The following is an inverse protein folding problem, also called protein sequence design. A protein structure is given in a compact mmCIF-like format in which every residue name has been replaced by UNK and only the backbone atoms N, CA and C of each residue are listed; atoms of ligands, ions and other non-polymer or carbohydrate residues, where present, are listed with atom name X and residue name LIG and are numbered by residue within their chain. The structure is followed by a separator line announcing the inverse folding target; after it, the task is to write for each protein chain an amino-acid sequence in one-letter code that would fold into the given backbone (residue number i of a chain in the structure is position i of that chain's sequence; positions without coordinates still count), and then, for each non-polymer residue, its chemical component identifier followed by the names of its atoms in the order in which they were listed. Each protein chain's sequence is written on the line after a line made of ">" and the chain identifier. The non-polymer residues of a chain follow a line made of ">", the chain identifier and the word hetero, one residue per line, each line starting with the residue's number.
data_IF_045330264291
#
_entry.id   IF_045330264291
#
_cell.length_a   1.000
_cell.length_b   1.000
_cell.length_c   1.000
_cell.angle_alpha   90.00
_cell.angle_beta   90.00
_cell.angle_gamma   90.00
#
_symmetry.space_group_name_H-M   'P 1'
#
loop_
_entity.id
_entity.type
_entity.pdbx_description
1 polymer ?
#
# COMPACT_ATOMS: atom_id res chain seq x y z
N UNK A 1 -4.36 -10.79 9.57
CA UNK A 1 -2.94 -10.92 9.83
C UNK A 1 -1.95 -10.22 8.37
N UNK A 2 -1.10 -9.07 8.73
CA UNK A 2 -0.52 -8.20 7.73
C UNK A 2 0.21 -9.34 7.39
N UNK A 3 0.58 -9.86 6.26
CA UNK A 3 1.87 -10.36 5.54
C UNK A 3 2.73 -9.26 5.47
N UNK A 4 3.40 -9.46 6.91
CA UNK A 4 4.79 -8.60 6.54
C UNK A 4 6.15 -9.75 6.55
N UNK A 5 6.95 -9.34 5.64
CA UNK A 5 8.12 -9.89 5.28
C UNK A 5 9.09 -9.19 6.86
N UNK A 6 8.75 -9.19 7.63
CA UNK A 6 8.80 -7.84 9.13
C UNK A 6 8.62 -9.61 10.30
N UNK A 7 9.05 -10.76 9.60
CA UNK A 7 8.06 -12.16 10.66
C UNK A 7 9.14 -11.58 12.10
N UNK A 8 10.52 -10.56 12.52
CA UNK A 8 10.87 -10.57 13.49
C UNK A 8 10.83 -9.52 14.12
N UNK A 9 9.53 -8.76 13.82
CA UNK A 9 9.33 -7.76 14.15
C UNK A 9 7.87 -7.72 15.06
N UNK A 10 7.78 -7.23 16.11
CA UNK A 10 6.42 -7.16 17.48
C UNK A 10 5.54 -6.42 16.23
N UNK A 11 3.96 -7.47 16.45
CA UNK A 11 3.22 -6.10 15.52
C UNK A 11 1.62 -5.76 16.49
N UNK A 12 1.20 -4.86 15.72
CA UNK A 12 -0.66 -4.84 16.46
C UNK A 12 -1.06 -4.30 15.38
N UNK A 13 -2.11 -3.66 15.66
CA UNK A 13 -3.68 -2.94 14.41
C UNK A 13 -3.31 -1.70 15.01
N UNK A 14 -3.59 -1.07 13.58
CA UNK A 14 -4.01 0.46 13.34
C UNK A 14 -4.69 0.37 14.69
N UNK A 15 -5.18 1.96 14.81
CA UNK A 15 -6.00 2.67 16.32
C UNK A 15 -6.76 3.95 15.29
N UNK A 16 -7.97 4.18 15.03
CA UNK A 16 -8.56 5.19 14.21
C UNK A 16 -8.07 6.61 15.10
N UNK A 17 -7.41 7.49 14.95
CA UNK A 17 -7.21 8.71 15.49
C UNK A 17 -5.39 8.78 15.87
N UNK A 18 -5.30 7.34 15.98
CA UNK A 18 -3.79 7.42 16.80
C UNK A 18 -2.31 8.24 15.52
N UNK A 19 -1.55 8.90 15.99
CA UNK A 19 -0.63 9.59 15.22
C UNK A 19 0.80 8.46 15.43
N UNK A 20 0.76 8.08 14.26
CA UNK A 20 2.06 7.10 13.92
C UNK A 20 3.30 8.02 13.38
N UNK A 21 4.22 7.08 13.30
CA UNK A 21 5.30 8.00 12.28
C UNK A 21 6.22 6.85 11.55
N UNK A 22 7.02 7.27 10.41
CA UNK A 22 7.44 6.36 9.15
C UNK A 22 8.71 6.08 9.91
N UNK A 23 9.29 4.37 10.36
CA UNK A 23 10.35 4.45 10.78
C UNK A 23 10.96 3.21 10.32
N UNK A 24 12.71 2.94 10.14
CA UNK A 24 12.90 1.43 10.27
C UNK A 24 13.19 0.64 11.16
N UNK A 25 12.86 -0.18 11.16
CA UNK A 25 12.51 -1.07 12.41
C UNK A 25 14.24 -2.05 12.57
N UNK A 26 14.73 -2.12 13.95
CA UNK A 26 15.68 -2.47 14.12
C UNK A 26 15.98 -3.82 13.61
N UNK A 27 17.19 -4.48 13.60
CA UNK A 27 17.44 -5.34 13.09
C UNK A 27 17.42 -5.78 11.49
N UNK A 28 16.28 -4.52 10.99
CA UNK A 28 15.98 -4.67 9.49
C UNK A 28 16.15 -3.33 8.36
N UNK A 29 15.99 -3.99 7.02
CA UNK A 29 16.27 -2.41 6.45
C UNK A 29 14.86 -2.08 5.88
N UNK A 30 13.91 -2.73 6.20
CA UNK A 30 12.37 -2.30 6.31
C UNK A 30 11.62 -1.04 6.73
N UNK A 31 11.00 -0.65 6.06
CA UNK A 31 10.12 1.02 6.67
C UNK A 31 9.02 0.38 6.69
N UNK A 32 8.28 0.86 7.54
CA UNK A 32 7.09 0.89 8.28
C UNK A 32 6.62 1.75 8.88
N UNK A 33 5.07 1.93 9.71
CA UNK A 33 4.33 3.03 10.63
C UNK A 33 4.99 2.04 11.69
N UNK A 34 4.89 2.54 12.68
CA UNK A 34 5.09 2.64 14.60
C UNK A 34 4.23 4.00 15.43
N UNK A 35 4.08 3.35 16.55
CA UNK A 35 4.11 4.06 18.06
C UNK A 35 5.11 5.53 17.67
N UNK A 36 4.32 6.52 18.14
CA UNK A 36 5.39 7.65 18.10
C UNK A 36 6.38 7.08 19.54
N UNK A 37 5.45 6.55 20.67
CA UNK A 37 5.46 5.93 21.79
C UNK A 37 6.18 5.09 21.97
N UNK A 38 6.11 4.09 20.87
CA UNK A 38 6.64 3.12 20.68
C UNK A 38 7.09 2.77 19.30
N UNK A 39 8.33 2.91 19.04
CA UNK A 39 8.87 2.94 17.60
C UNK A 39 9.38 1.36 17.29
N UNK A 40 9.48 0.77 18.33
CA UNK A 40 9.81 -0.66 17.97
C UNK A 40 9.06 -1.78 17.81
N UNK A 41 7.54 -1.57 18.00
CA UNK A 41 6.01 -2.04 17.21
C UNK A 41 5.53 -1.74 16.22
N UNK A 42 5.39 -2.62 14.98
CA UNK A 42 5.19 -2.16 13.86
C UNK A 42 3.28 -2.12 14.00
N UNK A 43 3.01 -1.17 13.15
CA UNK A 43 1.45 -0.38 13.02
C UNK A 43 1.08 -1.70 11.68
N UNK A 44 0.16 -1.82 11.99
CA UNK A 44 -0.62 -3.12 10.50
C UNK A 44 -1.89 -2.18 10.41
N UNK A 45 -1.89 -1.85 8.92
CA UNK A 45 -3.26 -1.67 8.61
C UNK A 45 -4.02 -2.61 7.79
N UNK A 46 -4.72 -2.64 7.55
CA UNK A 46 -5.86 -3.06 6.60
C UNK A 46 -5.81 -2.52 5.15
N UNK A 47 -5.40 -2.93 3.81
CA UNK A 47 -6.22 -2.04 2.85
C UNK A 47 -7.01 -1.38 2.87
N UNK A 48 -7.16 -0.41 2.81
CA UNK A 48 -8.36 0.76 2.59
C UNK A 48 -8.42 1.76 3.78
N UNK A 49 -7.56 1.46 4.52
CA UNK A 49 -7.38 2.17 5.74
C UNK A 49 -6.54 3.60 5.40
N UNK A 50 -7.61 4.91 5.81
CA UNK A 50 -6.93 6.12 5.69
C UNK A 50 -6.34 7.03 6.50
N UNK A 51 -5.42 7.70 5.87
CA UNK A 51 -3.86 8.09 6.27
C UNK A 51 -4.06 9.60 6.32
N UNK A 52 -4.28 10.64 7.13
CA UNK A 52 -3.70 11.71 6.64
C UNK A 52 -2.12 12.03 7.67
N UNK A 53 -1.21 12.49 6.35
CA UNK A 53 0.28 13.26 6.69
C UNK A 53 0.20 14.69 6.85
N UNK A 54 1.23 14.99 8.27
CA UNK A 54 1.34 15.98 8.93
C UNK A 54 1.55 17.62 7.94
N UNK A 55 2.46 16.68 6.63
CA UNK A 55 3.01 17.53 5.58
C UNK A 55 3.01 16.97 4.38
N UNK A 56 3.56 17.73 3.34
CA UNK A 56 3.67 17.13 2.24
C UNK A 56 4.05 15.54 2.13
N UNK A 57 4.27 14.73 1.54
CA UNK A 57 4.56 13.41 1.65
C UNK A 57 6.00 13.33 0.44
N UNK A 58 6.81 12.71 1.57
CA UNK A 58 8.32 12.05 1.44
C UNK A 58 8.40 10.94 0.75
N UNK A 59 9.00 10.78 -0.31
CA UNK A 59 9.77 9.33 -0.30
C UNK A 59 11.10 9.32 -0.97
N UNK A 60 11.93 8.41 -1.18
CA UNK A 60 12.76 8.36 -1.47
C UNK A 60 12.84 7.33 -2.61
N UNK A 61 12.79 8.01 -4.27
CA UNK A 61 13.10 7.53 -5.69
C UNK A 61 14.41 6.77 -5.22
N UNK A 62 14.21 5.46 -5.43
CA UNK A 62 15.54 4.23 -6.15
C UNK A 62 16.51 4.81 -6.13
N UNK A 63 17.47 4.88 -5.17
CA UNK A 63 18.40 5.92 -5.09
C UNK A 63 19.59 7.00 -4.97
N UNK A 64 18.84 8.21 -5.48
CA UNK A 64 19.26 9.44 -6.21
C UNK A 64 18.66 11.04 -5.70
N UNK A 65 17.41 10.62 -5.22
CA UNK A 65 16.78 11.70 -4.43
C UNK A 65 15.35 11.57 -3.26
N UNK A 66 15.49 12.28 -2.62
CA UNK A 66 13.87 12.32 -1.96
C UNK A 66 13.39 13.42 -2.81
N UNK A 67 11.87 12.77 -3.18
CA UNK A 67 10.99 13.59 -4.06
C UNK A 67 9.76 13.66 -2.80
N UNK A 68 9.03 15.08 -3.13
CA UNK A 68 7.90 15.58 -2.04
C UNK A 68 6.77 15.64 -3.08
N UNK A 69 5.60 15.11 -2.74
CA UNK A 69 4.26 14.76 -3.35
C UNK A 69 3.51 15.99 -3.12
N UNK A 70 2.75 16.60 -3.89
CA UNK A 70 1.79 17.89 -3.08
C UNK A 70 0.65 17.12 -2.33
N UNK A 71 0.66 16.07 -1.59
CA UNK A 71 -0.32 15.40 -1.22
C UNK A 71 0.32 15.29 0.25
N UNK A 72 -1.27 15.41 1.25
CA UNK A 72 -0.82 14.63 2.59
C UNK A 72 -2.58 13.91 2.90
N UNK A 73 -2.81 13.35 1.97
CA UNK A 73 -3.50 12.51 2.52
C UNK A 73 -3.68 11.41 1.59
N UNK A 74 -3.96 10.02 1.86
CA UNK A 74 -3.57 8.48 1.26
C UNK A 74 -4.13 7.78 1.78
N UNK A 75 -4.23 6.38 0.93
CA UNK A 75 -5.10 4.96 1.50
C UNK A 75 -4.23 4.16 1.57
N UNK A 76 -4.01 3.65 2.18
CA UNK A 76 -3.17 2.24 2.38
C UNK A 76 -3.45 1.16 1.82
N UNK A 77 -2.86 0.61 0.84
CA UNK A 77 -3.25 -0.25 0.18
C UNK A 77 -2.05 -1.49 -0.16
N UNK A 78 -2.38 -2.49 -0.87
CA UNK A 78 -1.47 -3.73 -1.29
C UNK A 78 -1.74 -3.67 -2.46
N UNK A 79 -0.07 -3.48 -3.31
CA UNK A 79 -0.30 -3.44 -5.13
C UNK A 79 0.67 -4.67 -5.08
N UNK A 80 0.35 -5.05 -6.32
CA UNK A 80 0.61 -6.20 -7.27
C UNK A 80 1.07 -7.57 -5.89
N UNK A 81 -0.17 -7.70 -5.33
CA UNK A 81 0.20 -9.05 -4.08
C UNK A 81 0.57 -10.27 -4.50
N UNK A 82 0.25 -11.14 -6.01
CA UNK A 82 0.68 -11.85 -6.41
C UNK A 82 2.59 -11.70 -6.69
N UNK A 83 2.95 -10.66 -6.81
CA UNK A 83 4.31 -10.93 -7.51
C UNK A 83 5.50 -11.12 -5.94
N UNK A 84 5.68 -12.31 -5.79
CA UNK A 84 7.01 -12.82 -5.27
C UNK A 84 8.29 -12.13 -4.62
N UNK A 85 8.91 -11.55 -3.30
CA UNK A 85 9.82 -11.11 -2.78
C UNK A 85 9.75 -10.02 -3.06
N UNK A 86 8.58 -8.85 -3.23
CA UNK A 86 8.27 -7.86 -3.18
C UNK A 86 7.24 -7.06 -1.91
N UNK A 87 8.25 -5.62 -1.62
CA UNK A 87 7.24 -5.32 -0.46
C UNK A 87 5.63 -4.52 -1.56
N UNK A 88 4.93 -5.22 -1.22
CA UNK A 88 3.52 -4.75 -1.31
C UNK A 88 2.56 -3.72 -0.94
N UNK A 89 3.16 -3.22 0.38
CA UNK A 89 2.20 -2.09 1.23
C UNK A 89 2.80 -1.02 0.60
N UNK A 90 1.63 -0.20 0.12
CA UNK A 90 1.60 1.20 -0.30
C UNK A 90 0.72 1.90 0.09
N UNK A 91 1.08 3.60 0.25
CA UNK A 91 0.21 4.46 0.20
C UNK A 91 -0.43 5.36 -1.44
N UNK A 92 -1.56 4.78 -1.65
CA UNK A 92 -2.25 5.23 -2.93
C UNK A 92 -3.09 7.02 -2.56
N UNK A 93 -2.52 7.64 -3.33
CA UNK A 93 -2.98 8.84 -3.54
C UNK A 93 -3.95 9.58 -4.68
N UNK A 94 -4.57 10.32 -4.03
CA UNK A 94 -5.82 10.86 -4.87
C UNK A 94 -5.79 10.94 -6.16
N UNK A 95 -4.57 10.70 -6.83
CA UNK A 95 -4.28 10.97 -8.49
C UNK A 95 -4.24 9.54 -8.60
N UNK A 96 -4.50 8.58 -8.24
CA UNK A 96 -3.85 7.26 -8.41
C UNK A 96 -2.99 6.73 -8.44
N UNK A 97 -1.51 7.79 -7.92
CA UNK A 97 -0.35 7.39 -7.78
C UNK A 97 -0.08 6.52 -6.32
N UNK A 98 1.13 5.65 -6.54
CA UNK A 98 0.89 5.36 -5.32
C UNK A 98 2.62 5.54 -5.10
N UNK A 99 3.12 5.34 -3.76
CA UNK A 99 4.76 5.30 -2.79
C UNK A 99 4.67 3.49 -2.26
N UNK A 100 5.18 3.17 -2.07
CA UNK A 100 5.46 1.80 -1.50
C UNK A 100 6.21 2.58 -0.25
N UNK A 101 5.57 1.77 0.89
CA UNK A 101 5.86 2.14 2.70
C UNK A 101 7.45 2.00 2.47
N UNK A 102 7.81 0.77 2.21
CA UNK A 102 9.38 0.73 2.43
C UNK A 102 9.90 2.20 1.61
N UNK A 103 9.91 2.82 0.95
CA UNK A 103 10.44 4.34 0.27
C UNK A 103 9.98 5.49 0.96
N UNK A 104 9.12 5.66 1.86
CA UNK A 104 8.33 6.71 2.51
C UNK A 104 9.97 6.93 3.24
N UNK A 105 9.97 8.70 3.38
CA UNK A 105 11.24 9.14 4.08
C UNK A 105 10.48 8.94 5.61
N UNK A 106 11.72 8.67 6.24
CA UNK A 106 11.48 8.50 8.03
C UNK A 106 11.48 9.85 8.95
N UNK A 107 10.70 9.47 9.95
CA UNK A 107 9.91 10.84 11.27
C UNK A 107 8.78 11.39 10.03
N UNK A 108 8.28 11.35 9.33
CA UNK A 108 7.04 11.35 8.96
C UNK A 108 5.75 10.96 9.93
N UNK A 109 4.97 11.82 10.36
CA UNK A 109 3.83 11.81 11.43
C UNK A 109 2.78 11.59 10.18
N UNK A 110 2.33 10.48 10.45
CA UNK A 110 0.82 9.92 9.91
C UNK A 110 -0.44 10.15 10.91
N UNK A 111 -1.46 10.59 10.63
CA UNK A 111 -2.81 10.48 11.59
C UNK A 111 -3.64 8.73 10.59
N UNK A 112 -4.09 7.90 11.55
CA UNK A 112 -4.86 7.24 11.40
C UNK A 112 -6.26 7.84 11.03
N UNK A 113 -6.92 7.98 9.71
CA UNK A 113 -8.31 8.98 9.84
C UNK A 113 -9.21 7.95 9.88
N UNK A 114 -9.52 6.49 9.03
CA UNK A 114 -10.29 5.76 9.52
C UNK A 114 -9.81 4.00 8.92
N UNK A 115 -10.24 2.85 9.65
CA UNK A 115 -10.06 1.69 8.65
C UNK A 115 -10.98 1.86 7.88
N UNK A 116 -10.96 0.32 6.89
CA UNK A 116 -11.88 0.24 6.01
C UNK A 116 -13.40 0.19 6.81
N UNK A 117 -14.15 0.55 5.89
CA UNK A 117 -15.48 -0.10 6.08
C UNK A 117 -15.95 -1.45 5.43
N UNK A 118 -16.14 -1.95 6.55
CA UNK A 118 -16.00 -3.53 5.87
C UNK A 118 -17.93 -3.19 5.22
N UNK A 119 -17.85 -2.87 3.78
CA UNK A 119 -18.74 -3.10 2.71
C UNK A 119 -18.76 -4.34 2.40
N UNK A 120 -19.78 -5.15 2.60
CA UNK A 120 -19.88 -6.41 2.04
C UNK A 120 -19.81 -6.59 0.67
N UNK A 121 -18.77 -6.51 -0.48
CA UNK A 121 -17.98 -7.05 -1.22
C UNK A 121 -19.31 -7.56 -2.49
N UNK A 122 -19.26 -5.88 -2.91
CA UNK A 122 -20.06 -6.35 -3.93
C UNK A 122 -19.41 -7.45 -5.30
N UNK A 123 -19.73 -8.68 -4.98
CA UNK A 123 -19.25 -9.48 -6.20
C UNK A 123 -19.03 -9.42 -7.60
N UNK A 124 -18.21 -8.59 -7.98
CA UNK A 124 -17.46 -8.14 -9.15
C UNK A 124 -17.35 -10.08 -9.85
N UNK A 125 -19.20 -10.03 -10.58
CA UNK A 125 -19.66 -11.26 -11.16
C UNK A 125 -17.93 -11.10 -12.09
N UNK A 126 -17.17 -12.36 -12.75
CA UNK A 126 -16.16 -12.50 -13.66
C UNK A 126 -16.94 -12.31 -15.13
N UNK A 127 -16.38 -10.51 -15.50
CA UNK A 127 -16.84 -10.35 -17.35
C UNK A 127 -16.28 -11.41 -17.53
N UNK A 128 -17.45 -12.34 -18.36
CA UNK A 128 -16.86 -13.01 -19.41
C UNK A 128 -16.27 -12.61 -20.54
N UNK A 129 -15.47 -13.08 -21.27
CA UNK A 129 -14.81 -12.21 -21.85
C UNK A 129 -15.40 -13.40 -23.38
N UNK A 130 -16.41 -13.11 -23.65
CA UNK A 130 -17.35 -13.95 -25.08
C UNK A 130 -15.81 -13.58 -26.48
N UNK A 131 -15.51 -14.74 -26.47
CA UNK A 131 -14.47 -15.11 -27.24
C UNK A 131 -15.01 -15.18 -28.94
N UNK A 132 -15.55 -14.22 -29.55
CA UNK A 132 -16.34 -14.17 -30.69
C UNK A 132 -15.28 -15.11 -31.70
N UNK A 133 -16.16 -16.05 -32.27
CA UNK A 133 -15.26 -17.29 -33.58
C UNK A 133 -14.51 -16.09 -34.55
N UNK A 134 -13.72 -16.08 -34.45
CA UNK A 134 -13.44 -15.79 -36.30
C UNK A 134 -13.58 -16.53 -37.44
N UNK A 135 -14.73 -16.56 -37.95
CA UNK A 135 -14.90 -17.56 -39.79
C UNK A 135 -13.87 -17.08 -40.71
N UNK A 136 -12.83 -17.53 -40.55
CA UNK A 136 -11.92 -18.21 -41.91
C UNK A 136 -12.54 -19.09 -42.29
N UNK A 137 -13.41 -19.29 -42.82
CA UNK A 137 -13.97 -20.30 -44.04
C UNK A 137 -13.25 -19.90 -45.00
N UNK A 138 -12.70 -21.41 -45.57
CA UNK A 138 -12.09 -21.50 -47.20
C UNK A 138 -13.32 -20.96 -48.12
N UNK A 139 -12.32 -20.42 -49.06
CA UNK A 139 -12.47 -19.78 -50.19
C UNK A 139 -11.39 -19.88 -51.30
N UNK A 140 -10.74 -20.85 -52.30
CA UNK A 140 -11.19 -21.37 -53.65
C UNK A 140 -10.17 -22.32 -54.23
N UNK A 141 -10.30 -23.09 -54.74
CA UNK A 141 -9.60 -23.97 -56.06
C UNK A 141 -9.44 -23.19 -56.62
N UNK A 142 -8.53 -23.32 -57.38
CA UNK A 142 -7.34 -23.03 -58.67
C UNK A 142 -6.47 -23.66 -59.20
#
# INVERSE_FOLDING_TARGET
>A
MCDYSLHAVASRPAIVGETLITTTFRGTSTRGFASETDPTVAVCMLPGTELAFAENVRYDSRWIWTKTMNFRVGVFNEVEPDVPDRHHDAVEFPDGSHVLVTQLVEGQRVSVLQLPALHPSVEQKPKVVERRPSAFASLFLG
#
